data_IF_397529767359
#
_entry.id   IF_397529767359
#
_cell.length_a   1.000
_cell.length_b   1.000
_cell.length_c   1.000
_cell.angle_alpha   90.00
_cell.angle_beta   90.00
_cell.angle_gamma   90.00
#
_symmetry.space_group_name_H-M   'P 1'
#
loop_
_entity.id
_entity.type
_entity.pdbx_description
1 polymer ?
#
# COMPACT_ATOMS: atom_id res chain seq x y z
N UNK A 1 -4.75 -6.40 -9.13
CA UNK A 1 -5.81 -6.01 -9.88
C UNK A 1 -6.12 -4.70 -9.21
N UNK A 2 -6.33 -3.15 -10.37
CA UNK A 2 -6.76 -1.85 -10.10
C UNK A 2 -7.88 -1.74 -10.78
N UNK A 3 -8.50 -0.26 -10.51
CA UNK A 3 -9.93 0.15 -10.48
C UNK A 3 -9.67 1.70 -10.17
N UNK A 4 -10.61 1.98 -10.93
CA UNK A 4 -11.08 3.59 -11.10
C UNK A 4 -12.34 3.50 -10.12
N UNK A 5 -12.45 4.19 -9.02
CA UNK A 5 -14.30 4.33 -8.36
C UNK A 5 -14.19 5.50 -9.42
N UNK A 6 -15.50 4.97 -9.45
CA UNK A 6 -16.89 6.08 -9.78
C UNK A 6 -18.01 6.13 -9.08
N UNK A 7 -18.55 5.65 -8.29
CA UNK A 7 -19.69 5.99 -6.82
C UNK A 7 -18.61 5.59 -5.84
N UNK A 8 -19.59 6.22 -4.82
CA UNK A 8 -19.88 6.58 -3.32
C UNK A 8 -21.04 6.84 -2.76
N UNK A 9 -21.95 5.66 -2.38
CA UNK A 9 -23.00 6.12 -1.72
C UNK A 9 -23.42 4.57 -1.44
N UNK A 10 -24.77 4.51 -0.88
CA UNK A 10 -25.92 3.05 -0.68
C UNK A 10 -26.14 2.74 -1.92
N UNK A 11 -26.61 1.17 -2.10
CA UNK A 11 -26.95 0.54 -2.89
C UNK A 11 -27.96 -0.64 -2.81
N UNK A 12 -29.06 0.17 -1.99
CA UNK A 12 -30.35 -0.76 -1.78
C UNK A 12 -30.60 -2.04 -2.47
N UNK A 13 -30.98 -3.38 -1.94
CA UNK A 13 -31.34 -3.43 -0.48
C UNK A 13 -30.13 -3.49 0.42
N UNK A 14 -28.89 -3.71 -0.01
CA UNK A 14 -27.80 -3.53 0.48
C UNK A 14 -27.12 -2.25 1.53
N UNK A 15 -27.26 -2.68 3.00
CA UNK A 15 -26.94 -1.48 3.85
C UNK A 15 -25.84 -1.31 3.89
N UNK A 16 -25.18 0.15 4.26
CA UNK A 16 -24.05 0.89 3.91
C UNK A 16 -23.18 1.33 3.18
N UNK A 17 -22.20 2.24 3.39
CA UNK A 17 -21.72 2.66 1.98
C UNK A 17 -20.96 1.73 1.22
N UNK A 18 -21.08 1.59 -0.50
CA UNK A 18 -19.86 0.76 -1.00
C UNK A 18 -19.79 2.17 -1.92
N UNK A 19 -18.51 1.47 -2.37
CA UNK A 19 -17.53 1.64 -3.48
C UNK A 19 -18.16 0.90 -5.15
N UNK A 20 -18.50 2.28 -6.19
CA UNK A 20 -18.86 1.35 -7.67
C UNK A 20 -17.60 1.89 -8.10
N UNK A 21 -16.83 0.71 -8.88
CA UNK A 21 -15.44 0.47 -9.08
C UNK A 21 -15.76 0.17 -10.60
N UNK A 22 -14.69 0.72 -11.72
CA UNK A 22 -14.65 -0.03 -12.68
C UNK A 22 -12.80 -0.83 -12.66
N UNK A 23 -13.28 -2.03 -13.02
CA UNK A 23 -11.52 -2.59 -13.06
C UNK A 23 -11.15 -2.37 -14.25
N UNK A 24 -9.72 -2.07 -14.35
CA UNK A 24 -8.91 -2.11 -15.50
C UNK A 24 -9.01 -3.28 -15.93
N UNK A 25 -9.27 -4.76 -15.67
CA UNK A 25 -9.22 -5.92 -16.34
C UNK A 25 -10.97 -6.29 -16.12
N UNK A 26 -11.70 -6.22 -17.61
CA UNK A 26 -13.29 -6.66 -17.53
C UNK A 26 -13.45 -7.53 -16.93
N UNK A 27 -12.30 -8.76 -16.66
CA UNK A 27 -12.97 -10.27 -16.80
C UNK A 27 -13.09 -9.99 -14.55
N UNK A 28 -12.51 -9.14 -14.33
CA UNK A 28 -12.53 -9.40 -12.99
C UNK A 28 -13.94 -8.64 -12.44
N UNK A 29 -14.79 -8.27 -13.30
CA UNK A 29 -15.88 -7.54 -12.42
C UNK A 29 -16.97 -8.30 -13.09
N UNK A 30 -18.48 -7.05 -12.57
CA UNK A 30 -19.61 -8.67 -12.53
C UNK A 30 -20.71 -7.57 -13.13
N UNK A 31 -20.83 -6.30 -13.87
CA UNK A 31 -21.67 -5.56 -14.34
C UNK A 31 -21.58 -4.06 -15.06
N UNK A 32 -22.33 -3.20 -15.55
CA UNK A 32 -22.15 -2.51 -16.35
C UNK A 32 -22.02 -1.01 -15.47
N UNK A 33 -22.16 -1.57 -14.38
CA UNK A 33 -22.33 -0.03 -13.12
C UNK A 33 -23.87 0.38 -12.83
N UNK A 34 -24.79 -1.12 -12.84
CA UNK A 34 -26.26 -1.03 -12.59
C UNK A 34 -26.37 -1.86 -11.26
N UNK A 35 -27.57 -2.03 -10.63
CA UNK A 35 -28.05 -2.98 -9.48
C UNK A 35 -29.30 -2.90 -9.35
N UNK A 36 -30.08 -3.99 -9.51
CA UNK A 36 -31.26 -4.05 -9.43
C UNK A 36 -32.10 -3.33 -10.06
N UNK A 37 -31.80 -2.54 -11.25
CA UNK A 37 -32.61 -1.99 -12.24
C UNK A 37 -32.09 -0.91 -12.06
N UNK A 38 -31.12 -0.28 -11.19
CA UNK A 38 -31.02 1.24 -10.98
C UNK A 38 -29.51 1.08 -11.54
N UNK A 39 -29.63 2.35 -12.26
CA UNK A 39 -27.83 2.65 -12.80
C UNK A 39 -27.29 3.47 -11.96
N UNK A 40 -26.03 3.43 -11.24
CA UNK A 40 -25.46 4.42 -10.15
C UNK A 40 -24.28 4.51 -10.98
N UNK A 41 -23.44 3.86 -11.81
CA UNK A 41 -22.08 4.67 -12.83
C UNK A 41 -22.35 3.99 -14.31
N UNK A 42 -21.16 4.27 -15.71
CA UNK A 42 -21.30 3.17 -16.33
C UNK A 42 -20.08 3.06 -16.57
N UNK A 43 -19.46 2.00 -17.10
CA UNK A 43 -18.34 1.22 -17.65
C UNK A 43 -17.93 1.59 -18.93
N UNK A 44 -16.68 1.42 -19.10
CA UNK A 44 -16.26 1.00 -20.09
C UNK A 44 -16.71 -0.22 -20.94
N UNK A 45 -16.77 -1.59 -20.35
CA UNK A 45 -17.14 -2.87 -20.65
C UNK A 45 -18.01 -3.44 -19.75
N UNK A 46 -19.36 -3.97 -20.58
CA UNK A 46 -20.85 -4.34 -19.45
C UNK A 46 -20.52 -5.33 -18.26
N UNK A 47 -18.97 -6.04 -18.02
CA UNK A 47 -18.49 -6.60 -16.99
C UNK A 47 -17.65 -6.06 -16.09
N UNK A 48 -17.02 -4.79 -16.44
CA UNK A 48 -15.81 -4.26 -15.83
C UNK A 48 -16.44 -3.53 -14.31
N UNK A 49 -17.36 -3.72 -14.00
CA UNK A 49 -18.52 -2.90 -13.11
C UNK A 49 -18.34 -3.49 -11.97
N UNK A 50 -17.88 -3.15 -10.60
CA UNK A 50 -18.46 -3.59 -9.58
C UNK A 50 -18.66 -2.73 -8.08
N UNK A 51 -19.88 -3.43 -7.24
CA UNK A 51 -19.75 -2.67 -5.98
C UNK A 51 -18.46 -3.51 -4.86
N UNK A 52 -17.90 -3.02 -4.27
CA UNK A 52 -17.09 -3.42 -3.09
C UNK A 52 -17.53 -2.30 -1.83
N UNK A 53 -17.32 -2.47 -1.02
CA UNK A 53 -16.57 -2.40 0.86
C UNK A 53 -15.88 -1.59 0.61
N UNK A 54 -15.65 -0.49 1.33
CA UNK A 54 -15.34 0.00 1.09
C UNK A 54 -13.87 -0.46 1.89
N UNK A 55 -13.57 -1.27 3.36
CA UNK A 55 -12.82 -2.03 3.75
C UNK A 55 -11.92 -2.59 2.86
N UNK A 56 -12.61 -2.93 2.20
CA UNK A 56 -11.57 -4.11 0.94
C UNK A 56 -10.67 -3.35 -0.20
N UNK A 57 -11.15 -1.83 -0.01
CA UNK A 57 -10.28 -1.06 -1.28
C UNK A 57 -9.43 -0.47 -0.65
N UNK A 58 -7.90 -1.02 -1.09
CA UNK A 58 -6.57 0.15 -0.69
C UNK A 58 -6.60 0.81 -1.56
N UNK A 59 -6.44 1.98 -0.87
CA UNK A 59 -6.26 3.46 -1.53
C UNK A 59 -4.54 3.71 -1.76
N UNK A 60 -4.16 2.78 -1.51
CA UNK A 60 -2.25 3.04 -1.11
C UNK A 60 -1.85 4.05 0.00
N UNK A 61 -1.05 4.48 -0.29
CA UNK A 61 0.05 5.25 0.89
C UNK A 61 0.58 6.59 0.49
N UNK A 62 1.00 7.38 0.79
CA UNK A 62 1.73 8.47 -0.29
C UNK A 62 3.46 8.25 0.25
N UNK A 63 3.56 8.71 -0.92
CA UNK A 63 5.32 8.97 -1.35
C UNK A 63 6.07 8.98 0.35
N UNK A 64 5.89 10.37 0.68
CA UNK A 64 6.49 10.68 2.07
C UNK A 64 5.91 9.36 3.19
N UNK A 65 5.12 9.01 3.69
CA UNK A 65 4.69 7.94 4.33
C UNK A 65 5.19 6.31 4.00
N UNK A 66 5.71 6.19 2.40
CA UNK A 66 6.34 5.22 2.52
C UNK A 66 7.83 5.22 2.33
N UNK A 67 8.50 6.35 2.65
CA UNK A 67 9.98 6.93 2.88
C UNK A 67 9.71 7.13 4.51
N UNK A 68 9.56 7.44 4.92
CA UNK A 68 9.49 7.18 6.53
C UNK A 68 9.30 5.78 7.28
N UNK A 69 8.13 4.78 6.69
CA UNK A 69 8.15 3.75 6.71
C UNK A 69 9.67 3.02 6.64
N UNK A 70 9.83 3.04 5.45
CA UNK A 70 11.30 2.23 5.11
C UNK A 70 12.25 2.80 5.37
N UNK A 71 12.87 4.24 5.65
CA UNK A 71 13.56 4.51 5.94
C UNK A 71 14.17 5.20 7.44
N UNK A 72 12.65 5.90 8.18
CA UNK A 72 12.76 6.18 9.32
C UNK A 72 12.56 5.62 10.41
N UNK A 73 12.62 3.92 10.20
CA UNK A 73 11.81 3.02 10.95
C UNK A 73 13.38 2.96 11.83
N UNK A 74 13.95 2.65 12.96
CA UNK A 74 14.72 2.44 14.10
C UNK A 74 14.58 1.01 14.02
N UNK A 75 13.30 0.26 14.44
CA UNK A 75 13.08 -1.02 14.51
C UNK A 75 13.49 -2.24 13.99
N UNK A 76 14.58 -2.39 14.16
CA UNK A 76 15.06 -4.06 13.92
C UNK A 76 16.37 -4.12 14.90
N UNK A 77 16.47 -3.86 15.53
CA UNK A 77 17.49 -4.33 16.79
C UNK A 77 17.04 -5.34 17.70
N UNK A 78 17.37 -6.73 16.96
CA UNK A 78 17.16 -8.05 17.95
C UNK A 78 17.97 -7.66 19.10
N UNK A 79 17.75 -8.19 20.49
CA UNK A 79 18.32 -8.11 21.52
C UNK A 79 19.22 -9.61 21.14
N UNK A 80 20.45 -9.63 22.21
CA UNK A 80 21.41 -10.40 22.10
C UNK A 80 20.87 -12.19 22.47
N UNK A 81 19.83 -11.86 23.48
CA UNK A 81 18.78 -13.27 23.93
C UNK A 81 18.02 -13.79 22.62
N UNK A 82 17.32 -12.37 22.09
CA UNK A 82 16.56 -13.33 20.54
C UNK A 82 17.65 -13.65 19.26
N UNK A 83 18.65 -12.90 19.47
CA UNK A 83 19.38 -13.55 18.48
C UNK A 83 20.10 -14.80 18.55
N UNK A 84 20.31 -15.12 19.49
CA UNK A 84 20.66 -16.63 19.90
C UNK A 84 19.40 -17.54 20.05
N UNK A 85 18.33 -17.07 20.69
CA UNK A 85 16.90 -18.21 20.49
C UNK A 85 16.87 -18.40 18.53
N UNK A 86 17.00 -17.33 17.67
CA UNK A 86 16.94 -17.68 16.44
C UNK A 86 17.81 -18.38 15.95
N UNK A 87 19.39 -18.36 16.52
CA UNK A 87 20.50 -18.93 15.88
C UNK A 87 20.03 -20.54 16.57
N UNK A 88 19.41 -20.84 17.61
CA UNK A 88 19.26 -22.14 17.92
C UNK A 88 18.35 -22.56 16.71
N UNK A 89 17.08 -22.52 16.76
CA UNK A 89 16.29 -22.50 16.18
C UNK A 89 16.66 -23.21 14.73
N UNK A 90 17.14 -22.01 14.02
CA UNK A 90 17.22 -22.18 12.67
C UNK A 90 18.35 -22.86 11.93
N UNK A 91 19.39 -23.98 12.66
CA UNK A 91 20.74 -24.28 12.82
C UNK A 91 21.36 -24.18 11.81
N UNK A 92 21.98 -22.76 11.64
CA UNK A 92 22.16 -22.10 10.44
C UNK A 92 23.18 -20.93 11.03
N UNK A 93 24.33 -20.45 10.32
CA UNK A 93 25.65 -19.59 10.93
C UNK A 93 24.75 -18.35 10.72
N UNK A 94 24.24 -17.22 11.90
CA UNK A 94 24.12 -16.00 11.90
C UNK A 94 25.23 -15.07 11.23
N UNK A 95 24.70 -14.50 10.04
CA UNK A 95 25.83 -13.58 9.49
C UNK A 95 25.35 -12.23 9.87
N UNK A 96 26.40 -11.26 10.69
CA UNK A 96 26.41 -10.63 11.02
C UNK A 96 26.84 -8.94 9.84
N UNK A 97 26.10 -8.26 9.86
CA UNK A 97 26.42 -7.09 8.85
C UNK A 97 27.12 -6.14 9.30
N UNK A 98 28.32 -6.17 9.09
CA UNK A 98 28.98 -5.14 10.13
C UNK A 98 29.14 -3.42 8.95
N UNK A 99 28.61 -2.77 9.50
CA UNK A 99 28.13 -0.58 8.93
C UNK A 99 26.91 -0.78 8.76
N UNK A 100 25.91 -1.52 8.88
CA UNK A 100 24.50 -2.07 8.22
C UNK A 100 23.89 -0.15 9.53
N UNK A 101 24.67 -0.67 10.98
CA UNK A 101 24.13 0.52 11.74
C UNK A 101 24.16 1.76 11.61
N UNK A 102 25.25 2.18 10.76
CA UNK A 102 25.75 3.51 10.22
C UNK A 102 24.73 3.85 9.01
N UNK A 103 24.82 2.62 7.76
CA UNK A 103 24.10 2.94 6.72
C UNK A 103 22.87 3.47 7.35
N UNK A 104 22.22 3.18 8.34
CA UNK A 104 20.64 3.22 8.83
C UNK A 104 20.85 4.35 9.26
N UNK A 105 21.53 5.04 10.12
CA UNK A 105 21.60 6.35 10.72
C UNK A 105 21.68 7.39 9.54
N UNK A 106 22.39 7.43 8.64
CA UNK A 106 22.41 7.90 7.90
C UNK A 106 21.46 7.99 6.80
N UNK A 107 20.57 6.53 6.43
CA UNK A 107 19.47 6.68 5.62
C UNK A 107 18.20 7.37 6.55
N UNK A 108 17.95 7.22 7.88
CA UNK A 108 16.73 8.39 8.41
C UNK A 108 17.03 9.65 8.58
N UNK A 109 18.19 10.15 8.24
CA UNK A 109 18.82 11.30 7.79
C UNK A 109 17.55 11.76 6.28
N UNK A 110 16.48 11.71 5.92
CA UNK A 110 15.74 12.38 5.17
C UNK A 110 15.92 13.44 4.04
N UNK A 111 17.10 14.52 4.78
CA UNK A 111 17.28 15.51 4.02
C UNK A 111 18.91 15.31 3.37
N UNK A 112 19.29 14.17 3.68
CA UNK A 112 21.04 13.32 2.92
C UNK A 112 20.11 12.18 1.97
N UNK A 113 19.08 11.84 1.56
CA UNK A 113 18.83 10.75 0.82
C UNK A 113 18.96 11.72 -0.14
N UNK A 114 19.26 11.27 -1.73
CA UNK A 114 19.47 11.61 -3.04
C UNK A 114 18.30 10.29 -3.47
N UNK A 115 18.06 9.15 -3.57
CA UNK A 115 17.71 7.95 -4.41
C UNK A 115 16.85 7.24 -3.35
N UNK A 116 15.54 7.02 -3.37
CA UNK A 116 14.87 6.32 -2.90
C UNK A 116 14.05 5.87 -3.59
N UNK A 117 14.33 3.80 -3.41
CA UNK A 117 13.33 2.70 -3.66
C UNK A 117 12.11 2.66 -3.02
N UNK A 118 10.70 2.40 -3.32
CA UNK A 118 9.97 2.85 -2.99
C UNK A 118 9.06 1.27 -3.40
N UNK A 119 9.75 0.75 -4.52
CA UNK A 119 8.84 -0.47 -4.67
C UNK A 119 8.16 -1.32 -4.24
N UNK A 120 7.06 -1.57 -3.99
CA UNK A 120 5.92 -2.89 -3.54
C UNK A 120 5.11 -2.15 -2.78
N UNK A 121 5.71 -0.84 -2.07
CA UNK A 121 5.16 -0.23 -1.12
C UNK A 121 3.77 0.53 -1.23
N UNK A 122 2.95 0.37 -2.70
CA UNK A 122 1.90 0.76 -2.97
C UNK A 122 1.40 2.09 -3.10
N UNK A 123 2.78 2.90 -3.77
CA UNK A 123 2.74 4.36 -3.49
C UNK A 123 1.87 5.12 -4.26
N UNK A 124 0.56 5.68 -4.27
CA UNK A 124 0.16 6.24 -4.67
C UNK A 124 -0.15 7.75 -5.37
N UNK A 125 0.09 8.63 -4.33
CA UNK A 125 0.39 9.98 -3.73
C UNK A 125 1.88 10.68 -3.70
N UNK A 126 2.17 11.80 -3.75
CA UNK A 126 3.03 12.76 -3.33
C UNK A 126 3.23 12.46 -1.81
N UNK A 127 1.79 12.80 -0.82
CA UNK A 127 1.60 13.26 0.34
C UNK A 127 2.45 15.08 0.52
N UNK A 128 1.70 15.74 1.52
CA UNK A 128 2.36 16.69 2.03
C UNK A 128 4.02 16.76 2.63
N UNK A 129 4.69 17.68 1.97
CA UNK A 129 5.91 18.06 2.29
C UNK A 129 6.96 16.86 1.48
N UNK A 130 6.73 16.38 0.53
CA UNK A 130 7.57 15.63 -0.54
C UNK A 130 8.75 16.62 -0.85
N UNK A 131 8.35 17.52 -1.24
CA UNK A 131 9.44 19.11 -1.47
C UNK A 131 10.56 19.12 -0.33
N UNK A 132 10.28 19.00 0.94
CA UNK A 132 11.52 18.62 1.78
C UNK A 132 12.13 17.31 2.23
N UNK A 133 11.91 16.15 2.05
CA UNK A 133 11.95 14.82 1.79
C UNK A 133 12.60 14.67 0.60
N UNK A 134 14.24 14.10 0.70
CA UNK A 134 15.08 14.02 -0.20
C UNK A 134 14.76 14.39 -1.38
N UNK A 135 15.93 15.89 -1.61
CA UNK A 135 16.07 16.75 -2.33
C UNK A 135 16.79 16.20 -3.45
#
# INVERSE_FOLDING_TARGET
WHATVWYVGQVPPAQGLWLGVEWDDPSRGKHDGSHNGVQYFHTSHPTAGSFIRIEKADFGRSCVSAIKERYGSNEMTLTAEELQALQKAMNAPLVEMVGFEEVKQLQSCFSSLEVVCLSRLQVCCAGDGLEGMCP
#
